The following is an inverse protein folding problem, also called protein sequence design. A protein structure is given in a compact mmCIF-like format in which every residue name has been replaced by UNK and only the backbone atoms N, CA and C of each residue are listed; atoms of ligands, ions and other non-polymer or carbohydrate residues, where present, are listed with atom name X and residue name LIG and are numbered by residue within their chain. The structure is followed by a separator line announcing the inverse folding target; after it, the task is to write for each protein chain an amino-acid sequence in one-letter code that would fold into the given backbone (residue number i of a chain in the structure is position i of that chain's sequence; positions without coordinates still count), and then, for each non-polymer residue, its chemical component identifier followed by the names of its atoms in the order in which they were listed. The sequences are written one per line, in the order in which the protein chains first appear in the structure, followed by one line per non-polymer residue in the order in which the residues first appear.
data_IF_232096660742
#
_entry.id   IF_232096660742
#
_cell.length_a   1.000
_cell.length_b   1.000
_cell.length_c   1.000
_cell.angle_alpha   90.00
_cell.angle_beta   90.00
_cell.angle_gamma   90.00
#
_symmetry.space_group_name_H-M   'P 1'
#
loop_
_entity.id
_entity.type
_entity.pdbx_description
1 polymer ?
#
# COMPACT_ATOMS: atom_id res chain seq x y z
N UNK A 1 -43.86 -11.44 0.59
CA UNK A 1 -42.32 -11.23 0.99
C UNK A 1 -41.71 -11.74 0.12
N UNK A 2 -40.19 -11.26 0.13
CA UNK A 2 -39.15 -11.44 -1.45
C UNK A 2 -39.19 -10.72 -2.57
N UNK A 3 -38.22 -10.54 -2.68
CA UNK A 3 -37.89 -9.75 -4.23
C UNK A 3 -37.79 -8.18 -4.01
N UNK A 4 -36.96 -7.12 -3.06
CA UNK A 4 -36.61 -5.88 -3.47
C UNK A 4 -35.44 -6.06 -4.29
N UNK A 5 -35.43 -5.72 -5.51
CA UNK A 5 -34.46 -4.64 -5.81
C UNK A 5 -33.99 -3.68 -5.72
N UNK A 6 -32.39 -3.32 -5.46
CA UNK A 6 -32.30 -1.98 -5.12
C UNK A 6 -30.73 -2.35 -4.32
N UNK A 7 -29.64 -1.64 -5.12
CA UNK A 7 -29.64 -0.19 -5.98
C UNK A 7 -28.42 -0.92 -6.08
N UNK A 8 -27.74 -0.06 -7.43
CA UNK A 8 -27.27 -0.02 -8.36
C UNK A 8 -27.12 1.61 -8.59
N UNK A 9 -26.28 1.99 -7.96
CA UNK A 9 -26.79 3.97 -7.89
C UNK A 9 -24.82 3.71 -8.30
N UNK A 10 -24.63 3.93 -9.49
CA UNK A 10 -23.34 4.48 -10.23
C UNK A 10 -22.38 5.59 -9.17
N UNK A 11 -23.08 6.48 -8.13
CA UNK A 11 -22.84 7.97 -7.52
C UNK A 11 -21.85 7.36 -6.10
N UNK A 12 -21.24 6.05 -5.84
CA UNK A 12 -20.71 6.38 -4.81
C UNK A 12 -19.11 5.99 -4.53
N UNK A 13 -18.92 5.68 -5.88
CA UNK A 13 -17.03 5.72 -6.13
C UNK A 13 -17.33 7.35 -5.96
N UNK A 14 -17.02 7.69 -4.06
CA UNK A 14 -17.02 9.12 -3.86
C UNK A 14 -14.64 9.27 -4.61
N UNK A 15 -14.71 9.52 -5.84
CA UNK A 15 -14.02 10.20 -5.95
C UNK A 15 -13.42 11.16 -4.67
N UNK A 16 -12.13 10.90 -4.47
CA UNK A 16 -11.54 11.93 -2.94
C UNK A 16 -10.88 12.73 -4.03
N UNK A 17 -11.53 13.56 -3.90
CA UNK A 17 -11.38 14.53 -4.51
C UNK A 17 -11.09 15.60 -3.57
N UNK A 18 -9.48 15.73 -3.32
CA UNK A 18 -8.55 16.73 -2.91
C UNK A 18 -8.91 17.79 -2.50
N UNK A 19 -9.28 18.11 -1.38
CA UNK A 19 -9.77 19.67 -1.12
C UNK A 19 -9.34 19.37 0.66
N UNK A 20 -8.32 18.77 1.24
CA UNK A 20 -7.80 19.02 2.51
C UNK A 20 -7.18 20.03 2.46
N UNK A 21 -7.00 21.33 3.83
CA UNK A 21 -5.73 22.20 3.75
C UNK A 21 -4.71 22.08 4.31
N UNK A 22 -3.86 22.00 3.40
CA UNK A 22 -2.27 21.59 3.28
C UNK A 22 -2.15 20.24 3.17
N UNK A 23 -2.33 19.43 2.18
CA UNK A 23 -1.20 18.28 1.75
C UNK A 23 -0.88 17.20 2.36
N UNK A 24 -1.59 16.47 2.98
CA UNK A 24 -1.29 15.61 4.10
C UNK A 24 -2.25 14.34 4.54
N UNK A 25 -2.70 13.19 3.72
CA UNK A 25 -3.11 12.11 4.04
C UNK A 25 -2.83 11.68 5.30
N UNK A 26 -3.64 11.10 6.36
CA UNK A 26 -2.87 10.63 7.43
C UNK A 26 -2.72 8.94 7.46
N UNK A 27 -4.15 8.32 6.82
CA UNK A 27 -3.77 7.15 6.53
C UNK A 27 -4.64 6.61 5.52
N UNK A 28 -4.11 6.19 4.91
CA UNK A 28 -5.04 4.84 3.67
C UNK A 28 -5.47 3.06 4.10
N UNK A 29 -6.48 2.97 3.90
CA UNK A 29 -6.31 1.71 3.83
C UNK A 29 -7.05 0.83 2.68
N UNK A 30 -6.44 -0.07 1.72
CA UNK A 30 -6.73 -0.82 0.60
C UNK A 30 -7.23 -2.16 1.05
N UNK A 31 -8.81 -2.06 0.69
CA UNK A 31 -9.28 -3.54 0.85
C UNK A 31 -9.23 -4.54 -0.64
N UNK A 32 -8.21 -5.11 -0.58
CA UNK A 32 -7.76 -6.27 -1.89
C UNK A 32 -7.96 -5.51 -3.13
N UNK A 33 -6.82 -4.87 -3.25
CA UNK A 33 -6.50 -4.22 -4.55
C UNK A 33 -6.61 -5.19 -5.72
N UNK A 34 -7.17 -5.20 -6.73
CA UNK A 34 -7.34 -6.02 -7.84
C UNK A 34 -7.15 -5.49 -9.11
N UNK A 35 -7.51 -4.11 -9.24
CA UNK A 35 -7.63 -3.29 -10.64
C UNK A 35 -6.03 -2.24 -10.72
N UNK A 36 -5.41 -2.62 -11.70
CA UNK A 36 -3.92 -1.41 -12.02
C UNK A 36 -4.28 -0.67 -12.05
N UNK A 37 -5.88 0.15 -12.16
CA UNK A 37 -5.80 1.48 -11.75
C UNK A 37 -6.08 2.11 -10.13
N UNK A 38 -6.00 1.22 -9.37
CA UNK A 38 -6.15 1.29 -7.94
C UNK A 38 -4.32 0.68 -7.44
N UNK A 39 -3.10 0.49 -8.37
CA UNK A 39 -2.10 0.21 -8.10
C UNK A 39 -1.14 1.60 -9.13
N UNK A 40 -1.75 2.20 -10.07
CA UNK A 40 -1.10 3.40 -10.25
C UNK A 40 -2.07 4.73 -9.37
N UNK A 41 -2.87 4.67 -8.81
CA UNK A 41 -3.48 5.81 -7.70
C UNK A 41 -2.68 5.72 -6.54
N UNK A 42 -2.00 4.28 -5.72
CA UNK A 42 -1.53 4.33 -5.09
C UNK A 42 -0.35 4.74 -5.40
N UNK A 43 0.56 4.93 -6.37
CA UNK A 43 1.53 5.52 -6.49
C UNK A 43 1.95 6.82 -6.67
N UNK A 44 0.79 7.28 -7.32
CA UNK A 44 0.44 9.21 -7.26
C UNK A 44 0.30 9.28 -5.85
N UNK A 45 -0.36 8.62 -5.30
CA UNK A 45 -0.86 9.19 -4.06
C UNK A 45 0.19 8.55 -2.30
N UNK A 46 1.11 7.84 -2.40
CA UNK A 46 1.76 7.20 -1.81
C UNK A 46 2.97 7.87 -0.75
N UNK A 47 3.54 9.15 -1.24
CA UNK A 47 4.44 10.22 -1.22
C UNK A 47 3.44 11.19 0.03
N UNK A 48 2.27 11.21 -0.55
CA UNK A 48 1.84 12.18 0.55
C UNK A 48 0.74 11.46 1.43
N UNK A 49 1.41 10.13 1.82
CA UNK A 49 0.56 9.26 2.74
C UNK A 49 1.55 9.71 3.54
N UNK A 50 0.71 9.80 5.47
CA UNK A 50 1.62 9.31 6.18
C UNK A 50 1.49 7.46 6.28
N UNK A 51 0.50 7.48 6.91
CA UNK A 51 0.14 5.46 6.50
C UNK A 51 -0.61 4.86 5.77
N UNK A 52 0.13 3.79 5.17
CA UNK A 52 -0.55 3.08 4.30
C UNK A 52 -0.40 1.53 4.51
N UNK A 53 -1.61 1.03 4.62
CA UNK A 53 -1.78 -0.55 4.74
C UNK A 53 -2.82 -0.95 3.47
N UNK A 54 -2.32 -2.01 3.14
CA UNK A 54 -2.84 -2.73 1.99
C UNK A 54 -3.27 -4.22 2.46
N UNK A 55 -4.45 -4.72 2.46
CA UNK A 55 -4.60 -6.24 2.29
C UNK A 55 -4.18 -6.72 0.91
N UNK A 56 -3.23 -7.48 1.12
CA UNK A 56 -2.69 -8.74 -0.27
C UNK A 56 -3.60 -9.47 0.04
N UNK A 57 -3.35 -10.03 -1.69
CA UNK A 57 -4.27 -11.31 -2.08
C UNK A 57 -3.09 -12.40 -2.06
N UNK A 58 -1.67 -12.13 -1.84
CA UNK A 58 -0.63 -13.09 -1.68
C UNK A 58 0.47 -12.70 -1.50
N UNK A 59 1.60 -13.18 -1.28
CA UNK A 59 2.92 -12.84 -1.35
C UNK A 59 3.55 -12.07 -2.57
N UNK A 60 3.34 -12.46 -3.81
CA UNK A 60 3.71 -11.64 -4.96
C UNK A 60 2.82 -10.30 -5.56
N UNK A 61 1.69 -10.56 -4.45
CA UNK A 61 0.92 -9.27 -5.00
C UNK A 61 1.87 -8.28 -3.91
N UNK A 62 1.91 -8.41 -2.54
CA UNK A 62 3.38 -7.07 -1.61
C UNK A 62 4.31 -7.31 -2.00
N UNK A 63 4.93 -8.25 -2.80
CA UNK A 63 6.35 -7.99 -3.18
C UNK A 63 6.10 -6.84 -4.34
N UNK A 64 5.41 -6.96 -5.67
CA UNK A 64 5.23 -6.26 -6.66
C UNK A 64 4.47 -4.61 -6.20
N UNK A 65 3.69 -4.65 -5.02
CA UNK A 65 3.45 -3.33 -4.40
C UNK A 65 4.41 -3.14 -3.90
N UNK A 66 5.20 -3.49 -2.67
CA UNK A 66 6.62 -2.83 -2.21
C UNK A 66 7.41 -2.35 -3.27
N UNK A 67 7.31 -2.96 -4.58
CA UNK A 67 8.80 -2.82 -5.04
C UNK A 67 8.03 -0.96 -5.99
N UNK A 68 7.05 -1.46 -6.27
CA UNK A 68 6.09 0.11 -7.08
C UNK A 68 6.65 1.26 -6.01
N UNK A 69 6.22 0.92 -5.19
CA UNK A 69 5.82 1.76 -3.83
C UNK A 69 7.12 2.78 -3.61
N UNK A 70 8.17 1.54 -3.29
CA UNK A 70 9.58 2.42 -2.73
C UNK A 70 10.36 2.26 -3.77
N UNK A 71 9.63 2.05 -5.05
CA UNK A 71 10.61 3.11 -6.50
C UNK A 71 10.41 4.42 -6.10
N UNK A 72 8.57 4.78 -6.24
CA UNK A 72 8.35 5.76 -6.37
C UNK A 72 9.04 6.58 -4.87
N UNK A 73 8.75 6.62 -4.07
CA UNK A 73 9.55 7.20 -2.61
C UNK A 73 10.94 7.60 -3.08
N UNK A 74 11.30 7.03 -3.84
CA UNK A 74 13.17 6.69 -3.74
C UNK A 74 12.78 7.95 -4.89
N UNK A 75 11.95 8.42 -5.89
CA UNK A 75 12.06 9.24 -6.81
C UNK A 75 11.85 10.54 -6.00
N UNK A 76 10.86 10.78 -5.16
CA UNK A 76 10.59 11.58 -4.47
C UNK A 76 11.36 12.09 -3.76
N UNK A 77 11.56 13.46 -3.44
CA UNK A 77 12.90 13.91 -2.58
C UNK A 77 12.21 14.36 -0.86
N UNK A 78 10.60 14.28 -1.18
CA UNK A 78 9.72 14.61 0.12
C UNK A 78 8.43 13.47 0.36
N UNK A 79 8.71 12.36 0.41
CA UNK A 79 7.96 11.44 0.35
C UNK A 79 7.58 11.73 2.13
N UNK A 80 6.00 11.75 2.58
CA UNK A 80 5.73 11.95 3.94
C UNK A 80 5.36 10.51 4.75
N UNK A 81 5.48 9.15 3.71
CA UNK A 81 5.39 7.77 4.23
C UNK A 81 6.44 7.37 5.43
N UNK A 82 5.81 7.29 6.14
CA UNK A 82 6.00 6.71 7.83
C UNK A 82 6.17 5.03 7.62
N UNK A 83 4.70 5.23 7.57
CA UNK A 83 5.04 3.46 7.23
C UNK A 83 3.45 2.87 6.56
N UNK A 84 4.67 1.82 6.05
CA UNK A 84 3.64 0.67 4.85
C UNK A 84 3.71 -0.44 5.54
N UNK A 85 1.85 -0.71 5.64
CA UNK A 85 1.71 -2.51 6.00
C UNK A 85 1.10 -2.89 5.03
N UNK A 86 1.55 -4.45 4.91
CA UNK A 86 0.72 -5.17 3.78
C UNK A 86 0.55 -6.72 4.65
N UNK A 87 -0.90 -6.61 4.92
CA UNK A 87 -1.92 -7.98 5.28
C UNK A 87 -1.88 -9.17 4.36
N UNK A 88 -1.14 -10.10 4.62
CA UNK A 88 -1.24 -11.31 3.88
C UNK A 88 -1.36 -12.26 4.76
N UNK A 89 -2.74 -13.02 3.95
CA UNK A 89 -3.43 -14.42 5.26
C UNK A 89 -2.41 -15.46 5.30
N UNK A 90 -1.24 -15.05 4.97
CA UNK A 90 -0.47 -16.33 5.08
C UNK A 90 1.28 -15.90 5.16
N UNK A 91 1.50 -15.43 5.69
CA UNK A 91 3.10 -14.89 5.87
C UNK A 91 4.05 -16.27 6.03
N UNK A 92 5.56 -16.44 5.31
CA UNK A 92 6.18 -17.14 5.81
C UNK A 92 7.76 -16.45 6.14
N UNK A 93 8.29 -16.63 6.96
CA UNK A 93 9.70 -15.85 6.88
C UNK A 93 10.62 -16.09 6.14
N UNK A 94 10.52 -16.91 5.05
CA UNK A 94 11.21 -17.19 4.10
C UNK A 94 10.57 -15.69 2.61
N UNK A 95 9.55 -15.90 2.90
CA UNK A 95 8.97 -14.38 2.13
C UNK A 95 9.68 -13.00 2.74
N UNK A 96 9.73 -13.24 4.08
CA UNK A 96 10.38 -11.63 4.33
C UNK A 96 11.62 -11.88 3.94
N UNK A 97 12.33 -12.87 3.85
CA UNK A 97 14.10 -13.19 3.51
C UNK A 97 14.06 -12.52 1.71
N UNK A 98 12.90 -13.06 1.24
CA UNK A 98 12.87 -12.99 -0.67
C UNK A 98 12.81 -11.30 -0.61
N UNK A 99 11.60 -10.47 0.17
CA UNK A 99 11.49 -9.16 0.07
C UNK A 99 12.79 -8.70 0.57
N UNK A 100 13.21 -8.99 1.52
CA UNK A 100 14.22 -8.00 1.92
C UNK A 100 15.61 -8.09 0.36
N UNK A 101 15.66 -9.36 0.06
CA UNK A 101 16.74 -9.66 -0.98
C UNK A 101 16.10 -8.75 -2.08
N UNK A 102 15.14 -8.68 -2.80
CA UNK A 102 14.19 -8.11 -3.91
C UNK A 102 14.38 -6.73 -3.73
N UNK A 103 14.39 -6.16 -2.32
CA UNK A 103 14.81 -4.52 -1.46
C UNK A 103 16.49 -4.16 -2.38
N UNK A 104 17.02 -4.94 -1.98
CA UNK A 104 18.63 -5.05 -1.79
C UNK A 104 18.91 -5.25 -3.17
N UNK A 105 18.84 -6.29 -3.98
CA UNK A 105 18.61 -6.45 -5.27
C UNK A 105 18.68 -4.93 -6.52
N UNK A 106 17.45 -4.79 -6.09
CA UNK A 106 16.92 -3.12 -6.81
C UNK A 106 17.69 -2.07 -5.72
N UNK A 107 18.30 -2.01 -5.27
CA UNK A 107 19.05 -0.89 -4.07
C UNK A 107 17.78 0.05 -4.15
N UNK A 108 16.74 -0.32 -3.67
CA UNK A 108 15.28 -0.08 -3.14
C UNK A 108 15.60 0.37 -1.17
N UNK A 109 16.78 -0.11 -0.72
CA UNK A 109 16.96 0.00 0.52
C UNK A 109 17.25 1.44 0.82
N UNK A 110 16.44 2.23 1.49
CA UNK A 110 16.93 3.57 2.46
C UNK A 110 16.07 3.78 3.70
N UNK A 111 16.59 4.16 4.54
CA UNK A 111 15.56 4.87 5.79
C UNK A 111 14.59 4.30 6.72
N UNK A 112 14.66 2.73 6.23
CA UNK A 112 13.25 2.54 6.81
C UNK A 112 13.55 1.23 7.32
N UNK A 113 13.15 0.29 8.51
CA UNK A 113 13.21 -1.29 8.93
C UNK A 113 11.82 -1.74 8.68
N UNK A 114 11.89 -3.24 8.25
CA UNK A 114 11.00 -4.36 8.01
C UNK A 114 10.59 -4.83 9.53
N UNK A 115 10.02 -4.83 9.95
CA UNK A 115 9.22 -5.81 10.78
C UNK A 115 8.05 -6.78 10.58
N UNK A 116 7.93 -7.97 10.73
CA UNK A 116 7.14 -9.25 10.59
C UNK A 116 6.12 -9.51 11.81
N UNK A 117 4.99 -9.46 12.17
CA UNK A 117 4.45 -9.67 13.02
C UNK A 117 2.47 -10.07 13.06
N UNK A 118 2.79 -11.47 13.32
CA UNK A 118 1.67 -12.45 12.69
C UNK A 118 1.17 -12.32 11.37
N UNK A 119 0.03 -12.21 10.57
CA UNK A 119 -0.11 -11.69 9.12
C UNK A 119 0.31 -10.70 8.76
N UNK A 120 1.04 -9.63 8.99
CA UNK A 120 1.44 -8.62 8.94
C UNK A 120 3.31 -8.10 8.49
N UNK A 121 3.70 -7.46 7.31
CA UNK A 121 4.56 -7.17 7.00
C UNK A 121 4.86 -5.40 7.05
N UNK A 122 5.57 -4.88 7.94
CA UNK A 122 5.67 -3.58 8.06
C UNK A 122 7.29 -3.07 7.56
N UNK A 123 6.82 -1.79 6.74
CA UNK A 123 7.97 -1.37 6.88
C UNK A 123 7.89 0.09 7.30
N UNK A 124 8.78 0.35 7.57
CA UNK A 124 8.62 1.65 8.87
C UNK A 124 10.03 2.79 8.67
N UNK A 125 9.82 3.81 8.26
CA UNK A 125 10.92 4.46 8.06
C UNK A 125 10.73 5.51 9.48
N UNK A 126 12.55 6.14 9.54
CA UNK A 126 12.66 6.70 10.68
C UNK A 126 12.09 8.29 10.71
#
# INVERSE_FOLDING_TARGET
SVLQQGDLSDDEIEFLCIRLPKNQIKKICFDNMKDMNEVYMLTLICSRINHLQIKCINYMHAQLLTGLILTEIKNVSNSLLRLLCFSIPEPHDEMIEKLEKMIDDKNLRFDFTIKHVMDKIFLQWK
#
